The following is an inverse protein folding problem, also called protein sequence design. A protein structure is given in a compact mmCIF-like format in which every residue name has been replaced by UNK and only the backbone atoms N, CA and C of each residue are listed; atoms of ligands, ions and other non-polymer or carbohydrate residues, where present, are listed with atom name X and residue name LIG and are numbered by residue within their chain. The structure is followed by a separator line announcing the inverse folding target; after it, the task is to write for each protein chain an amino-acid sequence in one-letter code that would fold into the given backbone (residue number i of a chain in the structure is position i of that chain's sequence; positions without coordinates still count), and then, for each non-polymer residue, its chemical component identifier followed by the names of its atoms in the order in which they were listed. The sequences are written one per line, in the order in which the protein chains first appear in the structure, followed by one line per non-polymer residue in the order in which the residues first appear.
data_IF_837523217060
#
_entry.id   IF_837523217060
#
_cell.length_a   1.000
_cell.length_b   1.000
_cell.length_c   1.000
_cell.angle_alpha   90.00
_cell.angle_beta   90.00
_cell.angle_gamma   90.00
#
_symmetry.space_group_name_H-M   'P 1'
#
loop_
_entity.id
_entity.type
_entity.pdbx_description
1 polymer ?
#
# COMPACT_ATOMS: atom_id res chain seq x y z
N UNK A 1 -20.69 -22.15 21.28
CA UNK A 1 -20.94 -22.81 19.47
C UNK A 1 -21.18 -21.82 18.64
N UNK A 2 -21.91 -20.75 19.07
CA UNK A 2 -23.09 -20.18 17.99
C UNK A 2 -21.94 -18.33 17.62
N UNK A 3 -20.67 -18.74 17.31
CA UNK A 3 -19.75 -17.57 16.87
C UNK A 3 -19.49 -18.04 14.98
N UNK A 4 -19.47 -19.26 15.31
CA UNK A 4 -18.57 -19.55 13.80
C UNK A 4 -19.92 -19.49 12.76
N UNK A 5 -21.30 -19.95 12.92
CA UNK A 5 -22.26 -19.66 11.96
C UNK A 5 -22.52 -17.80 11.74
N UNK A 6 -22.29 -17.10 13.34
CA UNK A 6 -22.83 -15.64 12.67
C UNK A 6 -21.43 -15.00 11.90
N UNK A 7 -20.57 -15.52 12.07
CA UNK A 7 -19.17 -14.48 11.01
C UNK A 7 -19.57 -15.60 9.82
N UNK A 8 -20.01 -16.51 9.32
CA UNK A 8 -20.07 -16.90 8.34
C UNK A 8 -21.48 -16.04 7.80
N UNK A 9 -22.24 -15.74 8.39
CA UNK A 9 -23.47 -15.01 8.10
C UNK A 9 -23.32 -13.44 7.76
N UNK A 10 -22.51 -12.84 8.09
CA UNK A 10 -21.83 -11.72 8.10
C UNK A 10 -21.12 -11.50 6.89
N UNK A 11 -20.13 -12.31 7.16
CA UNK A 11 -19.53 -12.34 5.57
C UNK A 11 -19.99 -13.09 4.24
N UNK A 12 -21.13 -13.21 4.65
CA UNK A 12 -22.25 -13.68 3.15
C UNK A 12 -22.85 -12.14 2.84
N UNK A 13 -23.18 -11.55 4.13
CA UNK A 13 -23.89 -10.19 4.14
C UNK A 13 -23.54 -9.31 3.90
N UNK A 14 -21.82 -9.05 4.16
CA UNK A 14 -20.86 -8.20 3.95
C UNK A 14 -20.87 -8.42 2.31
N UNK A 15 -20.14 -9.31 1.37
CA UNK A 15 -20.03 -9.80 0.22
C UNK A 15 -21.48 -9.40 -0.60
N UNK A 16 -22.61 -9.61 -0.08
CA UNK A 16 -24.07 -9.26 -0.57
C UNK A 16 -23.89 -7.64 -0.69
N UNK A 17 -23.61 -6.68 0.26
CA UNK A 17 -23.62 -5.23 0.14
C UNK A 17 -22.76 -5.13 -1.07
N UNK A 18 -21.31 -5.69 -1.11
CA UNK A 18 -20.19 -4.97 -2.00
C UNK A 18 -20.77 -5.54 -3.37
N UNK A 19 -21.56 -6.29 -3.74
CA UNK A 19 -22.21 -6.55 -4.72
C UNK A 19 -23.34 -5.34 -5.60
N UNK A 20 -23.40 -4.72 -4.32
CA UNK A 20 -24.54 -3.71 -4.70
C UNK A 20 -23.78 -2.44 -4.39
N UNK A 21 -22.42 -2.24 -4.42
CA UNK A 21 -21.18 -1.15 -4.58
C UNK A 21 -21.31 -0.52 -2.89
N UNK A 22 -21.92 -1.25 -1.96
CA UNK A 22 -21.49 -1.16 -0.18
C UNK A 22 -20.46 -0.85 -0.25
N UNK A 23 -19.78 0.65 -0.34
CA UNK A 23 -17.81 0.31 0.66
C UNK A 23 -18.49 -0.27 2.18
N UNK A 24 -17.29 -1.38 2.50
CA UNK A 24 -17.07 -1.80 3.22
C UNK A 24 -17.10 -0.20 4.42
N UNK A 25 -17.49 -0.65 6.11
CA UNK A 25 -16.96 0.40 7.31
C UNK A 25 -15.69 -0.38 7.79
N UNK A 26 -15.36 -1.06 7.88
CA UNK A 26 -14.01 -1.50 7.40
C UNK A 26 -12.87 -1.03 7.54
N UNK A 27 -13.02 0.18 6.32
CA UNK A 27 -12.01 0.90 5.92
C UNK A 27 -11.16 1.79 6.90
N UNK A 28 -10.27 1.65 7.25
CA UNK A 28 -9.65 1.94 8.84
C UNK A 28 -9.52 3.87 8.88
N UNK A 29 -9.58 4.16 7.69
CA UNK A 29 -9.14 5.91 7.72
C UNK A 29 -10.74 6.19 6.55
N UNK A 30 -11.71 6.30 6.99
CA UNK A 30 -12.58 7.17 6.26
C UNK A 30 -12.35 8.44 6.91
N UNK A 31 -12.17 8.74 7.73
CA UNK A 31 -11.68 10.22 8.31
C UNK A 31 -10.01 10.94 7.69
N UNK A 32 -10.34 11.56 6.57
CA UNK A 32 -9.24 12.09 5.48
C UNK A 32 -7.90 13.38 7.02
N UNK A 33 -8.61 14.17 7.46
CA UNK A 33 -7.79 14.49 8.64
C UNK A 33 -7.09 13.35 9.89
N UNK A 34 -7.71 12.25 9.82
CA UNK A 34 -7.10 11.18 11.20
C UNK A 34 -5.76 10.24 10.33
N UNK A 35 -6.01 10.21 9.08
CA UNK A 35 -5.10 9.57 7.92
C UNK A 35 -3.95 11.14 8.38
N UNK A 36 -4.05 12.50 7.81
CA UNK A 36 -2.90 13.18 7.44
C UNK A 36 -2.28 13.42 8.37
N UNK A 37 -3.22 13.28 9.83
CA UNK A 37 -2.07 13.06 11.10
C UNK A 37 -1.26 11.95 11.31
N UNK A 38 -1.21 11.21 10.57
CA UNK A 38 -0.91 9.51 10.35
C UNK A 38 0.25 10.03 9.68
N UNK A 39 0.27 10.40 8.70
CA UNK A 39 1.16 10.73 7.48
C UNK A 39 2.25 11.52 8.28
N UNK A 40 1.65 13.15 8.69
CA UNK A 40 2.33 13.66 9.66
C UNK A 40 3.37 13.47 10.38
N UNK A 41 3.09 12.28 11.30
CA UNK A 41 3.79 11.74 12.29
C UNK A 41 4.54 10.61 11.88
N UNK A 42 4.39 9.77 10.52
CA UNK A 42 5.44 8.54 9.34
C UNK A 42 6.55 10.06 8.69
N UNK A 43 6.48 11.19 8.58
CA UNK A 43 7.12 12.28 8.43
C UNK A 43 8.44 12.73 9.21
N UNK A 44 7.56 12.72 10.37
CA UNK A 44 8.37 13.37 11.11
C UNK A 44 9.63 12.32 11.52
N UNK A 45 8.60 11.00 11.81
CA UNK A 45 9.76 9.97 12.06
C UNK A 45 11.13 9.49 10.70
N UNK A 46 10.77 9.64 9.90
CA UNK A 46 11.53 9.78 8.35
C UNK A 46 12.53 10.68 8.79
N UNK A 47 12.10 12.03 8.97
CA UNK A 47 13.39 12.92 9.20
C UNK A 47 14.16 12.99 10.53
N UNK A 48 13.64 12.57 11.36
CA UNK A 48 14.42 12.05 12.78
C UNK A 48 15.29 11.37 12.85
N UNK A 49 14.85 10.25 11.87
CA UNK A 49 16.01 8.82 11.88
C UNK A 49 16.49 8.55 11.08
N UNK A 50 16.29 9.72 9.61
CA UNK A 50 16.84 9.35 8.43
C UNK A 50 16.82 7.97 7.62
N UNK A 51 16.20 7.74 7.76
CA UNK A 51 15.59 5.73 7.41
C UNK A 51 14.29 6.23 6.53
N UNK A 52 14.56 5.20 5.50
CA UNK A 52 13.29 5.12 4.84
C UNK A 52 12.71 4.48 5.94
N UNK A 53 10.82 4.32 5.43
CA UNK A 53 9.70 3.78 5.73
C UNK A 53 9.17 3.00 5.00
N UNK A 54 8.61 1.99 5.46
CA UNK A 54 7.93 1.06 4.75
C UNK A 54 6.47 0.73 5.58
N UNK A 55 5.19 0.66 5.26
CA UNK A 55 4.45 0.44 6.12
C UNK A 55 3.03 0.00 5.73
N UNK A 56 1.99 -0.02 6.48
CA UNK A 56 0.65 -0.85 5.54
C UNK A 56 -0.31 0.19 6.44
N UNK A 57 -1.61 -0.48 7.08
CA UNK A 57 -2.36 0.40 7.77
C UNK A 57 -3.36 1.68 7.20
N UNK A 58 -2.96 2.46 6.53
CA UNK A 58 -4.28 3.41 5.75
C UNK A 58 -4.99 2.86 4.20
N UNK A 59 -4.55 1.74 4.11
CA UNK A 59 -5.12 0.96 3.20
C UNK A 59 -4.98 1.75 1.58
N UNK A 60 -4.14 2.83 1.58
CA UNK A 60 -3.69 3.59 0.37
C UNK A 60 -2.21 3.15 0.09
N UNK A 61 -1.73 2.73 -0.91
CA UNK A 61 -0.41 2.20 -1.25
C UNK A 61 0.20 3.28 -1.63
N UNK A 62 1.62 3.71 -1.43
CA UNK A 62 2.84 5.01 -2.31
C UNK A 62 3.65 4.94 -2.43
N UNK A 63 4.12 5.19 -3.20
CA UNK A 63 5.18 5.04 -3.58
C UNK A 63 6.22 6.37 -4.16
N UNK A 64 6.94 6.74 -3.30
CA UNK A 64 7.72 8.50 -3.40
C UNK A 64 8.33 8.34 -4.50
N UNK A 65 7.85 9.65 -4.84
CA UNK A 65 9.01 10.23 -6.09
C UNK A 65 10.32 10.64 -5.85
N UNK A 66 11.05 10.59 -6.71
CA UNK A 66 13.07 10.67 -6.07
C UNK A 66 12.98 12.36 -5.37
N UNK A 67 12.26 13.34 -5.41
CA UNK A 67 12.27 13.87 -4.40
C UNK A 67 11.60 14.29 -3.11
N UNK A 68 10.99 12.78 -3.39
CA UNK A 68 9.72 12.98 -2.06
C UNK A 68 10.75 12.00 -0.81
N UNK A 69 9.91 12.80 0.19
CA UNK A 69 10.47 11.44 1.78
C UNK A 69 10.47 10.00 1.32
N UNK A 70 11.24 9.62 1.31
CA UNK A 70 11.11 7.75 1.19
C UNK A 70 10.30 7.04 2.55
N UNK A 71 8.57 7.56 2.13
CA UNK A 71 7.68 6.68 2.27
C UNK A 71 7.08 5.81 1.79
N UNK A 72 7.15 4.92 1.96
CA UNK A 72 6.33 3.83 1.39
C UNK A 72 4.76 2.93 1.81
N UNK A 73 3.95 2.86 1.35
CA UNK A 73 2.95 2.16 2.04
C UNK A 73 2.20 0.99 0.99
N UNK A 74 2.36 0.04 1.42
CA UNK A 74 1.89 -1.28 1.06
C UNK A 74 0.50 -1.27 0.23
N UNK A 75 -0.24 -0.18 0.85
CA UNK A 75 -2.00 -0.25 0.08
C UNK A 75 -2.89 -1.37 0.77
N UNK A 76 -3.45 -1.85 -0.18
CA UNK A 76 -4.56 -3.16 0.77
C UNK A 76 -4.47 -4.57 0.53
N UNK A 77 -4.60 -4.75 1.15
CA UNK A 77 -4.86 -6.63 0.47
C UNK A 77 -6.39 -7.31 1.55
N UNK A 78 -6.98 -6.12 1.81
CA UNK A 78 -8.11 -6.90 1.76
C UNK A 78 -9.59 -7.17 1.02
N UNK A 79 -9.44 -6.60 -0.23
CA UNK A 79 -10.24 -6.47 -1.02
C UNK A 79 -10.46 -7.46 -1.77
N UNK A 80 -11.36 -8.70 -2.06
CA UNK A 80 -11.57 -9.68 -2.89
C UNK A 80 -10.89 -10.17 -3.96
N UNK A 81 -10.65 -8.69 -4.76
CA UNK A 81 -10.38 -9.08 -6.06
C UNK A 81 -8.90 -8.21 -6.61
N UNK A 82 -8.09 -7.94 -5.76
CA UNK A 82 -7.48 -6.74 -6.37
C UNK A 82 -6.19 -6.86 -4.72
N UNK A 83 -4.94 -7.00 -4.62
CA UNK A 83 -3.90 -6.54 -3.36
C UNK A 83 -2.96 -5.47 -4.23
N UNK A 84 -2.41 -4.99 -3.45
CA UNK A 84 -1.09 -4.22 -3.82
C UNK A 84 -0.31 -4.42 -2.54
N UNK A 85 0.81 -4.52 -3.04
CA UNK A 85 2.26 -5.05 -1.86
C UNK A 85 3.76 -4.07 -2.51
N UNK A 86 4.25 -3.88 -1.74
CA UNK A 86 5.55 -3.21 -1.51
C UNK A 86 6.44 -4.83 -1.73
N UNK A 87 7.28 -5.52 -2.90
CA UNK A 87 8.24 -6.33 -3.23
C UNK A 87 9.57 -5.54 -3.06
N UNK A 88 10.34 -6.01 -2.97
CA UNK A 88 11.60 -6.12 -2.78
C UNK A 88 12.34 -7.23 -3.13
N UNK A 89 13.22 -7.27 -4.47
CA UNK A 89 14.29 -8.23 -4.90
C UNK A 89 15.34 -8.12 -5.74
N UNK A 90 16.20 -8.40 -5.36
CA UNK A 90 17.83 -7.87 -6.04
C UNK A 90 18.41 -6.60 -5.35
N UNK A 91 18.11 -6.02 -4.42
CA UNK A 91 17.91 -4.16 -4.38
C UNK A 91 17.39 -3.48 -4.76
N UNK A 92 15.98 -3.71 -5.48
CA UNK A 92 15.66 -3.39 -6.27
C UNK A 92 13.86 -3.27 -5.42
N UNK A 93 13.02 -1.98 -5.33
CA UNK A 93 11.75 -1.75 -4.94
C UNK A 93 10.82 -1.85 -5.81
N UNK A 94 9.74 -2.47 -5.68
CA UNK A 94 8.87 -1.76 -6.85
C UNK A 94 7.28 -1.68 -5.98
N UNK A 95 6.44 -1.08 -5.98
CA UNK A 95 5.20 -1.38 -6.12
C UNK A 95 4.23 -2.30 -7.20
N UNK A 96 3.46 -3.19 -6.23
CA UNK A 96 2.76 -4.68 -7.21
C UNK A 96 1.71 -4.59 -6.81
N UNK A 97 0.66 -4.99 -8.06
CA UNK A 97 -1.18 -5.09 -7.88
C UNK A 97 -1.11 -6.64 -8.40
N UNK A 98 -1.96 -7.47 -7.33
CA UNK A 98 -2.42 -8.69 -8.31
C UNK A 98 -3.49 -8.73 -8.02
N UNK A 99 -4.61 -9.13 -9.23
CA UNK A 99 -5.45 -9.17 -9.86
C UNK A 99 -6.36 -9.99 -10.01
N UNK A 100 -7.45 -10.36 -9.82
CA UNK A 100 -8.43 -11.84 -10.42
C UNK A 100 -8.66 -11.24 -11.74
N UNK A 101 -8.76 -12.19 -12.60
CA UNK A 101 -9.02 -11.39 -13.56
C UNK A 101 -10.18 -13.02 -14.20
N UNK A 102 -10.84 -12.76 -15.05
CA UNK A 102 -11.32 -14.29 -16.23
C UNK A 102 -10.54 -14.17 -17.08
N UNK A 103 -10.24 -15.13 -17.83
CA UNK A 103 -9.18 -14.97 -19.37
C UNK A 103 -10.39 -15.33 -20.24
N UNK A 104 -10.26 -15.24 -21.56
CA UNK A 104 -11.19 -15.45 -22.76
C UNK A 104 -12.18 -16.90 -22.74
N UNK A 105 -11.43 -17.99 -21.53
CA UNK A 105 -11.87 -19.15 -21.55
C UNK A 105 -12.70 -19.22 -20.93
N UNK A 106 -12.94 -18.17 -19.76
CA UNK A 106 -13.71 -18.16 -18.84
C UNK A 106 -13.12 -18.75 -17.50
N UNK A 107 -11.83 -19.05 -17.47
CA UNK A 107 -11.20 -19.21 -16.06
C UNK A 107 -11.03 -17.85 -15.25
N UNK A 108 -10.57 -18.44 -13.92
CA UNK A 108 -10.04 -17.60 -13.26
C UNK A 108 -8.96 -17.40 -13.02
N UNK A 109 -7.75 -16.27 -13.73
CA UNK A 109 -6.36 -16.00 -13.67
C UNK A 109 -6.01 -15.05 -12.00
N UNK A 110 -4.64 -15.20 -11.80
CA UNK A 110 -4.26 -14.34 -11.17
C UNK A 110 -3.05 -13.55 -11.79
N UNK A 111 -3.20 -12.40 -12.13
CA UNK A 111 -2.56 -11.36 -13.09
C UNK A 111 -1.78 -10.10 -12.50
N UNK A 112 -0.47 -10.36 -12.10
CA UNK A 112 0.65 -9.85 -11.34
C UNK A 112 0.84 -8.36 -12.95
N UNK A 113 0.61 -7.22 -11.62
CA UNK A 113 0.99 -5.79 -12.49
C UNK A 113 2.25 -4.90 -11.69
N UNK A 114 2.90 -4.64 -12.09
CA UNK A 114 3.96 -3.22 -11.48
C UNK A 114 3.42 -2.23 -11.90
N UNK A 115 3.06 -1.34 -10.76
CA UNK A 115 2.14 -0.19 -10.80
C UNK A 115 3.68 1.07 -11.08
N UNK A 116 4.83 0.84 -10.08
CA UNK A 116 5.94 1.52 -10.22
C UNK A 116 6.79 1.10 -9.33
N UNK A 117 8.24 1.24 -10.33
CA UNK A 117 9.63 1.26 -9.90
C UNK A 117 9.68 -0.36 -10.98
N UNK A 118 10.49 -1.05 -11.30
CA UNK A 118 11.56 -0.81 -10.31
C UNK A 118 12.75 0.06 -9.94
N UNK A 119 13.06 0.44 -8.82
CA UNK A 119 14.13 1.13 -8.32
C UNK A 119 15.12 0.71 -7.46
N UNK A 120 16.18 0.75 -7.68
CA UNK A 120 17.35 0.24 -6.99
C UNK A 120 17.11 1.52 -5.35
N UNK A 121 16.99 0.75 -4.46
CA UNK A 121 16.58 0.54 -2.98
C UNK A 121 17.08 1.89 -3.04
N UNK A 122 18.78 2.41 -2.91
CA UNK A 122 20.07 3.46 -2.65
C UNK A 122 19.18 4.36 -3.34
N UNK A 123 18.25 4.55 -4.10
CA UNK A 123 17.70 5.59 -4.81
C UNK A 123 16.91 6.86 -3.74
N UNK A 124 16.45 5.90 -2.80
CA UNK A 124 16.21 6.56 -1.32
C UNK A 124 16.51 6.74 -0.17
N UNK A 125 17.91 6.73 -0.19
CA UNK A 125 18.78 6.66 0.79
C UNK A 125 18.90 8.44 1.20
N UNK A 126 18.13 8.65 2.31
CA UNK A 126 18.11 9.98 2.54
C UNK A 126 19.98 10.58 3.07
N UNK A 127 20.65 9.68 2.89
CA UNK A 127 21.91 10.00 3.47
C UNK A 127 22.84 10.09 2.28
N UNK A 128 22.22 9.68 1.06
CA UNK A 128 23.17 9.89 -0.17
C UNK A 128 22.67 11.16 -0.65
N UNK A 129 21.27 11.64 -0.41
CA UNK A 129 20.57 12.81 -0.96
C UNK A 129 21.68 13.95 -0.77
N UNK A 130 22.01 14.12 0.47
CA UNK A 130 22.33 15.20 1.63
C UNK A 130 23.87 15.53 0.89
N UNK A 131 24.42 14.53 0.39
CA UNK A 131 25.97 14.57 0.05
C UNK A 131 25.96 15.08 -1.08
N UNK A 132 25.27 15.05 -1.72
CA UNK A 132 24.76 15.30 -3.36
C UNK A 132 24.76 16.95 -3.72
N UNK A 133 24.18 17.74 -2.89
CA UNK A 133 23.97 19.05 -3.09
C UNK A 133 25.54 19.89 -2.89
N UNK A 134 25.74 20.74 -3.74
CA UNK A 134 26.76 21.31 -4.34
C UNK A 134 27.21 22.14 -3.21
N UNK A 135 28.00 22.44 -2.15
CA UNK A 135 28.07 23.97 -1.21
C UNK A 135 27.81 25.10 -1.71
N UNK A 136 26.95 25.35 -2.38
CA UNK A 136 27.41 26.60 -3.10
C UNK A 136 27.70 27.44 -1.64
N UNK A 137 28.97 28.13 -1.77
CA UNK A 137 29.43 29.44 -1.33
C UNK A 137 28.82 30.71 -1.43
#
# INVERSE_FOLDING_TARGET
QLWYPTMLSLKYFWRFLHAFGVKSPTSPVKNMNKRHKIEKNYVKWIQKHEKMLICGHTHRFKYPKTKDLPYFNSGCCIYPTTITAIEITGGQIQLVRWKTRVNEDGLLQIKREVMRGPDPIGKFDIRASVKNEPVTE
#
